data_IF_960941863586
#
_entry.id   IF_960941863586
#
_cell.length_a   1.000
_cell.length_b   1.000
_cell.length_c   1.000
_cell.angle_alpha   90.00
_cell.angle_beta   90.00
_cell.angle_gamma   90.00
#
_symmetry.space_group_name_H-M   'P 1'
#
loop_
_entity.id
_entity.type
_entity.pdbx_description
1 polymer ?
#
# COMPACT_ATOMS: atom_id res chain seq x y z
N UNK A 1 -30.41 -17.85 60.79
CA UNK A 1 -29.61 -16.19 59.89
C UNK A 1 -29.47 -17.27 58.40
N UNK A 2 -29.90 -16.76 57.29
CA UNK A 2 -29.03 -17.53 55.98
C UNK A 2 -27.88 -16.09 55.83
N UNK A 3 -26.45 -16.86 55.26
CA UNK A 3 -25.19 -16.33 54.38
C UNK A 3 -25.72 -15.89 53.49
N UNK A 4 -26.10 -14.51 53.33
CA UNK A 4 -26.59 -14.04 51.84
C UNK A 4 -25.21 -13.29 51.18
N UNK A 5 -24.01 -13.93 51.30
CA UNK A 5 -22.59 -13.37 50.83
C UNK A 5 -22.09 -13.98 49.27
N UNK A 6 -22.70 -15.12 49.05
CA UNK A 6 -21.64 -15.84 48.01
C UNK A 6 -22.10 -15.55 46.99
N UNK A 7 -22.61 -14.48 46.25
CA UNK A 7 -23.35 -14.64 44.97
C UNK A 7 -22.73 -12.86 44.14
N UNK A 8 -21.93 -12.40 44.57
CA UNK A 8 -21.39 -10.85 44.03
C UNK A 8 -20.22 -10.98 43.21
N UNK A 9 -19.17 -11.81 43.11
CA UNK A 9 -18.13 -11.96 42.58
C UNK A 9 -17.96 -12.20 41.24
N UNK A 10 -19.41 -12.68 40.28
CA UNK A 10 -18.99 -13.17 38.93
C UNK A 10 -19.35 -12.30 37.97
N UNK A 11 -19.77 -10.88 38.04
CA UNK A 11 -20.29 -10.64 36.83
C UNK A 11 -18.63 -8.88 36.71
N UNK A 12 -17.25 -9.00 37.28
CA UNK A 12 -16.53 -8.06 36.69
C UNK A 12 -15.72 -8.39 35.84
N UNK A 13 -15.60 -9.33 35.24
CA UNK A 13 -14.77 -9.62 34.53
C UNK A 13 -15.02 -9.94 33.24
N UNK A 14 -16.23 -9.84 32.89
CA UNK A 14 -17.08 -9.97 31.31
C UNK A 14 -16.91 -8.52 30.51
N UNK A 15 -16.94 -7.42 31.05
CA UNK A 15 -16.84 -6.40 30.60
C UNK A 15 -15.43 -5.79 29.75
N UNK A 16 -14.48 -6.76 30.21
CA UNK A 16 -13.44 -5.92 29.40
C UNK A 16 -12.52 -6.31 28.19
N UNK A 17 -13.18 -7.45 27.67
CA UNK A 17 -13.63 -7.94 26.13
C UNK A 17 -13.80 -8.03 25.21
N UNK A 18 -15.06 -6.67 25.23
CA UNK A 18 -15.33 -6.09 24.54
C UNK A 18 -14.98 -4.44 24.17
N UNK A 19 -14.39 -3.99 24.98
CA UNK A 19 -13.82 -2.41 24.17
C UNK A 19 -12.18 -2.22 23.04
N UNK A 20 -12.10 -3.61 23.38
CA UNK A 20 -10.80 -3.46 22.10
C UNK A 20 -11.23 -3.41 20.33
N UNK A 21 -12.06 -3.83 19.73
CA UNK A 21 -12.17 -3.54 18.23
C UNK A 21 -12.83 -2.30 17.26
N UNK A 22 -12.85 -1.30 19.02
CA UNK A 22 -13.32 -0.17 17.91
C UNK A 22 -12.62 0.87 17.35
N UNK A 23 -11.10 0.49 16.87
CA UNK A 23 -10.13 1.23 16.42
C UNK A 23 -9.93 0.38 14.79
N UNK A 24 -10.15 -0.91 14.79
CA UNK A 24 -9.94 -1.42 13.61
C UNK A 24 -11.99 -0.85 13.10
N UNK A 25 -12.75 -0.72 13.00
CA UNK A 25 -13.96 -0.57 12.93
C UNK A 25 -14.21 0.81 12.18
N UNK A 26 -13.33 1.75 12.75
CA UNK A 26 -13.65 3.26 12.54
C UNK A 26 -12.91 3.60 11.19
N UNK A 27 -11.73 3.14 10.35
CA UNK A 27 -10.88 2.91 9.88
C UNK A 27 -12.03 2.32 8.00
N UNK A 28 -12.16 1.19 8.46
CA UNK A 28 -12.94 0.66 7.67
C UNK A 28 -14.01 1.25 7.17
N UNK A 29 -14.68 2.19 7.85
CA UNK A 29 -15.76 3.34 7.27
C UNK A 29 -15.43 4.38 6.81
N UNK A 30 -14.03 5.42 6.66
CA UNK A 30 -13.56 5.51 6.01
C UNK A 30 -12.93 5.50 4.56
N UNK A 31 -13.03 4.63 4.36
CA UNK A 31 -12.35 3.87 3.34
C UNK A 31 -13.68 2.99 2.30
N UNK A 32 -14.47 2.99 2.83
CA UNK A 32 -16.21 2.56 2.32
C UNK A 32 -16.38 3.87 1.18
N UNK A 33 -16.27 4.99 2.50
CA UNK A 33 -16.97 5.84 1.67
C UNK A 33 -15.88 6.76 0.63
N UNK A 34 -14.61 6.96 0.87
CA UNK A 34 -13.92 7.22 0.15
C UNK A 34 -13.43 6.19 -1.31
N UNK A 35 -14.31 5.53 -1.30
CA UNK A 35 -13.81 4.15 -2.27
C UNK A 35 -12.38 3.86 -2.70
N UNK A 36 -11.62 3.62 -1.01
CA UNK A 36 -10.26 3.51 -1.50
C UNK A 36 -9.70 2.20 -0.47
N UNK A 37 -8.82 1.38 -1.05
CA UNK A 37 -8.62 0.63 0.07
C UNK A 37 -6.79 0.36 0.25
N UNK A 38 -6.35 0.06 1.46
CA UNK A 38 -5.08 -0.44 1.79
C UNK A 38 -5.24 -1.93 1.95
N UNK A 39 -4.02 -2.44 1.29
CA UNK A 39 -3.17 -3.76 1.54
C UNK A 39 -2.41 -3.83 1.76
N UNK A 40 -1.77 -4.76 2.94
CA UNK A 40 -0.46 -4.74 3.01
C UNK A 40 0.35 -6.45 2.73
N UNK A 41 1.15 -7.18 2.02
CA UNK A 41 1.74 -7.87 1.79
C UNK A 41 3.11 -7.78 2.47
N UNK A 42 3.24 -9.14 2.83
CA UNK A 42 4.89 -10.03 3.64
C UNK A 42 5.59 -10.04 2.23
N UNK A 43 5.57 -10.46 1.15
CA UNK A 43 5.99 -10.58 0.23
C UNK A 43 5.65 -10.56 -1.36
N UNK A 44 6.82 -10.33 -2.45
CA UNK A 44 6.26 -10.09 -3.61
C UNK A 44 5.14 -11.77 -4.27
N UNK A 45 5.36 -12.79 -3.78
CA UNK A 45 4.73 -14.05 -4.14
C UNK A 45 3.77 -13.77 -2.99
N UNK A 46 3.38 -12.88 -2.18
CA UNK A 46 1.76 -13.16 -1.13
C UNK A 46 1.53 -11.82 -2.29
N UNK A 47 1.79 -10.82 -2.66
CA UNK A 47 1.28 -10.06 -3.62
C UNK A 47 0.78 -10.46 -5.04
N UNK A 48 1.46 -11.05 -5.63
CA UNK A 48 1.20 -11.74 -6.61
C UNK A 48 0.05 -12.95 -6.44
N UNK A 49 -0.53 -13.34 -5.58
CA UNK A 49 -1.25 -14.33 -5.30
C UNK A 49 -2.23 -13.82 -4.55
N UNK A 50 -3.00 -12.52 -3.84
CA UNK A 50 -3.90 -12.30 -3.82
C UNK A 50 -4.15 -10.92 -3.82
N UNK A 51 -3.31 -9.99 -4.85
CA UNK A 51 -3.71 -9.07 -5.37
C UNK A 51 -4.61 -9.01 -6.54
N UNK A 52 -5.79 -8.72 -6.59
CA UNK A 52 -6.79 -8.74 -8.09
C UNK A 52 -5.62 -7.66 -9.37
N UNK A 53 -4.90 -7.08 -9.26
CA UNK A 53 -3.97 -5.92 -9.93
C UNK A 53 -2.36 -6.52 -10.00
N UNK A 54 -1.95 -5.83 -10.88
CA UNK A 54 -0.51 -5.87 -11.43
C UNK A 54 0.26 -4.78 -10.77
N UNK A 55 1.83 -5.01 -10.89
CA UNK A 55 2.86 -4.27 -11.00
C UNK A 55 3.80 -5.17 -10.88
N UNK A 56 4.15 -5.68 -12.61
CA UNK A 56 5.62 -6.50 -12.88
C UNK A 56 6.90 -5.94 -12.62
N UNK A 57 7.14 -4.76 -12.51
CA UNK A 57 7.90 -3.93 -11.98
C UNK A 57 8.45 -4.28 -10.64
N UNK A 58 7.59 -4.84 -9.22
CA UNK A 58 8.03 -5.35 -8.31
C UNK A 58 9.16 -5.91 -8.34
N UNK A 59 10.60 -5.85 -7.74
CA UNK A 59 11.30 -7.12 -7.24
C UNK A 59 11.32 -8.11 -6.72
N UNK A 60 12.00 -9.09 -7.11
CA UNK A 60 11.85 -10.50 -7.17
C UNK A 60 12.11 -10.30 -5.13
N UNK A 61 12.88 -10.02 -4.52
CA UNK A 61 13.09 -9.83 -3.54
C UNK A 61 12.72 -8.77 -2.27
N UNK A 62 11.36 -8.00 -3.14
CA UNK A 62 10.39 -6.90 -2.28
C UNK A 62 9.41 -7.66 -0.91
N UNK A 63 9.43 -6.87 -0.12
CA UNK A 63 9.09 -7.46 1.37
C UNK A 63 8.48 -6.29 1.82
N UNK A 64 7.11 -6.58 2.79
CA UNK A 64 6.49 -5.30 3.44
C UNK A 64 5.97 -4.55 2.50
N UNK A 65 5.55 -4.99 1.40
CA UNK A 65 4.44 -4.24 0.15
C UNK A 65 3.39 -3.35 1.22
N UNK A 66 3.09 -2.50 0.72
CA UNK A 66 1.97 -1.57 0.85
C UNK A 66 1.50 -0.60 -0.07
N UNK A 67 0.08 -1.27 -0.60
CA UNK A 67 -0.61 -0.57 -1.53
C UNK A 67 -1.56 0.35 -0.99
N UNK A 68 -1.94 1.35 -1.37
CA UNK A 68 -3.13 2.28 -1.38
C UNK A 68 -3.80 2.05 -3.05
N UNK A 69 -4.95 2.25 -2.91
CA UNK A 69 -6.07 2.21 -4.25
C UNK A 69 -6.86 2.51 -3.69
N UNK A 70 -7.55 3.07 -5.68
CA UNK A 70 -9.11 2.94 -5.65
C UNK A 70 -9.75 1.89 -6.01
N UNK A 71 -11.24 1.70 -5.41
CA UNK A 71 -12.02 0.09 -5.80
C UNK A 71 -12.49 0.52 -6.88
N UNK A 72 -12.60 1.62 -7.74
CA UNK A 72 -13.06 1.65 -8.67
C UNK A 72 -11.63 1.47 -9.69
N UNK A 73 -10.37 0.81 -9.48
CA UNK A 73 -9.32 0.87 -10.29
C UNK A 73 -8.45 1.63 -10.33
N UNK A 74 -7.61 2.78 -10.92
CA UNK A 74 -6.88 3.94 -10.83
C UNK A 74 -7.11 4.72 -10.48
N UNK A 75 -6.81 5.15 -9.44
CA UNK A 75 -5.56 5.09 -9.23
C UNK A 75 -4.57 4.21 -8.24
N UNK A 76 -3.68 4.20 -7.92
CA UNK A 76 -2.66 2.84 -6.62
C UNK A 76 -1.29 3.77 -6.78
N UNK A 77 -0.94 3.35 -5.03
CA UNK A 77 0.33 3.22 -5.19
C UNK A 77 0.68 2.51 -4.14
N UNK A 78 2.10 2.18 -4.09
CA UNK A 78 2.91 0.75 -3.42
C UNK A 78 4.05 0.94 -3.13
N UNK A 79 4.34 1.04 -2.09
CA UNK A 79 5.70 1.16 -1.50
C UNK A 79 5.86 0.09 -0.56
N UNK A 80 7.43 -0.51 -1.05
CA UNK A 80 8.18 -1.80 -0.91
C UNK A 80 9.55 -1.29 -0.31
N UNK A 81 10.28 -2.68 0.54
CA UNK A 81 11.32 -2.77 0.58
C UNK A 81 11.73 -3.84 -0.20
N UNK A 82 13.31 -3.25 -0.68
CA UNK A 82 13.80 -4.53 -1.30
C UNK A 82 15.46 -3.75 -1.78
N UNK A 83 16.79 -4.25 -1.73
CA UNK A 83 17.84 -4.39 -2.20
C UNK A 83 18.33 -4.10 -3.59
N UNK A 84 17.10 -4.60 -4.46
CA UNK A 84 17.25 -5.35 -5.62
C UNK A 84 16.75 -3.90 -6.37
N UNK A 85 18.14 -4.09 -7.58
CA UNK A 85 17.71 -2.96 -9.02
C UNK A 85 16.45 -3.15 -9.41
N UNK A 86 15.79 -2.05 -10.09
CA UNK A 86 14.66 -1.73 -11.23
C UNK A 86 15.67 -2.58 -12.28
N UNK A 87 14.36 -3.66 -12.86
CA UNK A 87 15.30 -4.55 -14.35
C UNK A 87 14.78 -3.62 -15.71
N UNK A 88 16.33 -2.60 -16.29
CA UNK A 88 16.34 -1.88 -17.07
C UNK A 88 15.55 -2.21 -18.57
N UNK A 89 15.10 -3.89 -18.46
CA UNK A 89 14.32 -4.05 -20.08
C UNK A 89 13.15 -3.52 -19.59
N UNK A 90 12.31 -3.48 -18.31
CA UNK A 90 11.12 -3.29 -18.17
C UNK A 90 10.94 -1.97 -17.72
N UNK A 91 12.13 -0.96 -17.15
CA UNK A 91 11.59 0.53 -16.36
C UNK A 91 12.81 1.30 -17.51
N UNK A 92 12.12 2.19 -17.69
CA UNK A 92 13.05 3.57 -18.39
C UNK A 92 13.29 4.66 -17.03
N UNK A 93 14.75 5.54 -17.17
CA UNK A 93 14.77 6.75 -16.37
C UNK A 93 13.94 8.01 -17.51
N UNK A 94 13.03 8.42 -16.81
CA UNK A 94 12.96 9.86 -17.57
C UNK A 94 12.48 11.04 -16.67
N UNK A 95 12.35 12.34 -17.09
CA UNK A 95 11.71 13.21 -16.52
C UNK A 95 10.04 13.10 -15.95
N UNK A 96 9.98 13.64 -14.82
CA UNK A 96 8.68 13.67 -14.14
C UNK A 96 7.89 14.69 -14.29
N UNK A 97 6.25 14.02 -14.71
CA UNK A 97 5.49 14.70 -15.57
C UNK A 97 4.23 14.10 -14.59
N UNK A 98 4.22 12.84 -13.66
CA UNK A 98 2.96 12.65 -12.45
C UNK A 98 3.28 12.83 -11.40
N UNK A 99 2.36 12.54 -10.31
CA UNK A 99 2.16 12.82 -8.82
C UNK A 99 1.47 11.26 -8.54
N UNK A 100 1.88 10.74 -6.71
CA UNK A 100 0.43 9.80 -6.97
C UNK A 100 -0.71 10.45 -5.74
N UNK A 101 -1.88 10.46 -6.53
CA UNK A 101 -3.14 10.91 -6.00
C UNK A 101 -3.48 10.43 -4.68
N UNK A 102 -2.85 8.93 -4.18
CA UNK A 102 -3.07 8.36 -3.44
C UNK A 102 -1.94 8.67 -2.06
N UNK A 103 -1.48 8.85 -1.06
CA UNK A 103 -0.24 8.90 -0.30
C UNK A 103 -0.57 7.51 0.13
N UNK A 104 0.77 6.78 0.85
CA UNK A 104 1.28 5.82 1.48
C UNK A 104 2.17 6.53 2.46
N UNK A 105 2.08 5.82 3.52
CA UNK A 105 2.80 6.18 4.83
C UNK A 105 4.47 6.46 4.67
N UNK A 106 5.12 6.77 5.26
CA UNK A 106 7.04 7.12 4.69
C UNK A 106 7.49 7.03 3.17
N UNK A 107 6.45 7.56 2.41
CA UNK A 107 7.49 7.83 1.26
C UNK A 107 7.82 8.78 0.77
N UNK A 108 8.82 9.08 0.01
CA UNK A 108 9.95 10.65 -0.67
C UNK A 108 8.22 11.35 -0.43
N UNK A 109 8.80 12.77 -0.97
CA UNK A 109 8.41 13.71 -0.95
C UNK A 109 8.36 13.96 -2.84
N UNK A 110 7.69 12.99 -3.72
CA UNK A 110 8.01 13.00 -5.26
C UNK A 110 7.68 14.82 -5.50
N UNK A 111 7.45 15.37 -5.01
CA UNK A 111 7.77 16.95 -5.58
C UNK A 111 9.11 17.58 -5.92
N UNK A 112 9.97 17.10 -4.62
CA UNK A 112 10.99 17.21 -4.94
C UNK A 112 11.99 16.37 -5.81
N UNK A 113 11.22 15.28 -6.80
CA UNK A 113 12.11 14.40 -7.76
C UNK A 113 11.55 15.25 -8.59
N UNK A 114 12.96 15.06 -9.56
CA UNK A 114 12.84 15.36 -11.12
C UNK A 114 12.77 14.00 -12.15
N UNK A 115 12.98 13.13 -11.50
CA UNK A 115 13.00 12.09 -12.30
C UNK A 115 12.55 10.82 -11.90
N UNK A 116 11.73 9.71 -12.92
CA UNK A 116 11.30 8.44 -12.47
C UNK A 116 11.32 7.81 -13.40
N UNK A 117 11.80 6.38 -13.05
CA UNK A 117 11.80 5.32 -13.84
C UNK A 117 10.10 4.71 -13.90
N UNK A 118 10.16 4.48 -15.01
CA UNK A 118 8.76 4.80 -15.91
C UNK A 118 8.63 2.94 -16.31
N UNK A 119 7.88 2.13 -15.85
CA UNK A 119 7.79 0.80 -15.79
C UNK A 119 5.70 0.47 -16.17
N UNK A 120 5.76 0.45 -17.41
CA UNK A 120 4.69 0.02 -17.69
C UNK A 120 3.81 1.54 -17.59
N UNK A 121 2.45 0.74 -17.12
CA UNK A 121 1.64 2.15 -16.79
C UNK A 121 2.03 2.79 -15.05
N UNK A 122 3.29 2.53 -14.40
CA UNK A 122 3.83 2.85 -13.26
C UNK A 122 5.15 4.04 -13.45
N UNK A 123 5.18 5.41 -12.84
CA UNK A 123 6.03 6.02 -12.26
C UNK A 123 6.59 5.27 -10.45
N UNK A 124 7.59 5.06 -11.04
CA UNK A 124 8.33 4.63 -9.54
C UNK A 124 9.82 5.33 -9.27
N UNK A 125 9.56 5.94 -8.15
CA UNK A 125 11.21 6.59 -7.08
C UNK A 125 11.79 5.09 -6.00
N UNK A 126 13.11 5.26 -6.28
CA UNK A 126 13.58 4.79 -5.15
C UNK A 126 13.17 5.53 -3.63
N UNK A 127 13.51 4.92 -2.63
CA UNK A 127 13.18 4.92 -0.82
C UNK A 127 14.63 5.21 -0.63
N UNK A 128 14.46 5.54 0.83
CA UNK A 128 15.25 4.98 1.80
C UNK A 128 15.93 3.48 1.62
N UNK A 129 14.91 2.66 1.36
CA UNK A 129 15.05 1.41 1.29
C UNK A 129 14.46 0.10 0.73
N UNK A 130 13.77 1.07 -0.54
CA UNK A 130 13.50 0.05 -1.79
C UNK A 130 12.78 1.09 -2.79
N UNK A 131 11.48 1.16 -3.04
CA UNK A 131 10.55 1.39 -4.10
C UNK A 131 9.52 1.96 -3.89
N UNK A 132 9.32 3.08 -4.04
CA UNK A 132 7.55 3.77 -4.06
C UNK A 132 7.10 3.83 -5.42
N UNK A 133 6.19 3.47 -6.07
CA UNK A 133 5.50 3.61 -7.36
C UNK A 133 3.88 4.24 -7.22
N UNK A 134 3.47 4.53 -8.38
CA UNK A 134 2.54 5.25 -8.59
C UNK A 134 1.36 4.94 -10.02
N UNK A 135 0.21 5.28 -9.93
CA UNK A 135 -0.49 4.89 -11.27
C UNK A 135 -1.82 6.20 -11.31
N UNK A 136 -2.08 6.84 -12.42
CA UNK A 136 -1.73 6.98 -13.37
C UNK A 136 -0.26 7.17 -13.34
N UNK A 137 0.45 6.72 -14.33
CA UNK A 137 1.49 7.93 -14.84
C UNK A 137 1.25 8.53 -16.01
N UNK A 138 1.90 9.83 -16.39
CA UNK A 138 1.47 10.56 -17.76
C UNK A 138 1.94 9.87 -18.74
N UNK A 139 0.83 10.08 -19.88
CA UNK A 139 0.99 9.99 -21.07
C UNK A 139 2.39 9.75 -21.81
N UNK A 140 2.96 10.86 -21.51
CA UNK A 140 4.64 11.26 -22.16
C UNK A 140 5.44 10.41 -21.43
N UNK A 141 5.07 10.06 -20.21
CA UNK A 141 6.53 9.03 -19.26
C UNK A 141 6.12 7.72 -19.92
N UNK A 142 4.70 7.20 -20.24
CA UNK A 142 4.00 6.16 -20.41
C UNK A 142 5.00 5.45 -22.07
N UNK A 143 4.92 6.32 -22.80
CA UNK A 143 5.45 6.46 -23.72
C UNK A 143 6.99 6.03 -24.08
N UNK A 144 7.45 6.66 -22.92
CA UNK A 144 8.77 6.13 -23.22
C UNK A 144 9.32 4.68 -21.99
N UNK A 145 8.17 4.10 -21.98
CA UNK A 145 8.61 2.85 -21.05
C UNK A 145 8.57 1.83 -22.12
N UNK A 146 9.93 1.01 -21.98
CA UNK A 146 10.27 -0.13 -22.47
C UNK A 146 8.84 -0.95 -22.79
N UNK A 147 8.65 -1.20 -23.96
CA UNK A 147 7.74 -2.34 -24.42
C UNK A 147 8.07 -3.77 -24.69
N UNK A 148 7.61 -4.39 -23.69
CA UNK A 148 8.36 -6.05 -24.00
C UNK A 148 6.79 -6.69 -24.74
#
# INVERSE_FOLDING_TARGET
>A
MRSTRALRLSVAALTAAFLVPSLAACAAVGDALQREATHEFASRDELAHEWSREAPWVPADAETIRIRESLGGEPASLALVSASDLDPETCADVERRSAPTLAVEKTPDVYKIDRVFVCGKWAVVPTEDGWYGWTPVHPDERAASPTR
#
